data_IF_403023673814
#
_entry.id   IF_403023673814
#
_cell.length_a   1.000
_cell.length_b   1.000
_cell.length_c   1.000
_cell.angle_alpha   90.00
_cell.angle_beta   90.00
_cell.angle_gamma   90.00
#
_symmetry.space_group_name_H-M   'P 1'
#
loop_
_entity.id
_entity.type
_entity.pdbx_description
1 polymer ?
#
# COMPACT_ATOMS: atom_id res chain seq x y z
N UNK A 1 21.53 -43.26 -19.52
CA UNK A 1 21.75 -41.75 -20.35
C UNK A 1 22.19 -40.69 -19.57
N UNK A 2 23.20 -40.02 -18.73
CA UNK A 2 23.56 -38.81 -18.69
C UNK A 2 23.02 -37.64 -19.00
N UNK A 3 21.34 -37.42 -18.50
CA UNK A 3 20.82 -35.95 -19.21
C UNK A 3 21.60 -34.84 -18.65
N UNK A 4 21.67 -34.19 -20.50
CA UNK A 4 22.23 -32.93 -20.45
C UNK A 4 21.41 -31.91 -20.25
N UNK A 5 22.22 -31.25 -19.53
CA UNK A 5 21.57 -29.65 -18.82
C UNK A 5 22.39 -28.96 -19.35
N UNK A 6 21.63 -27.96 -20.61
CA UNK A 6 21.91 -26.62 -20.98
C UNK A 6 22.21 -25.89 -19.67
N UNK A 7 23.63 -25.23 -19.73
CA UNK A 7 23.41 -23.69 -18.77
C UNK A 7 24.05 -22.45 -19.06
N UNK A 8 23.82 -21.31 -18.40
CA UNK A 8 25.04 -20.63 -18.98
C UNK A 8 25.56 -19.82 -18.11
N UNK A 9 27.10 -19.92 -18.29
CA UNK A 9 27.96 -19.54 -17.59
C UNK A 9 29.15 -17.97 -17.91
N UNK A 10 29.36 -17.11 -17.16
CA UNK A 10 29.45 -15.91 -17.00
C UNK A 10 30.86 -15.15 -16.00
N UNK A 11 31.83 -14.83 -16.15
CA UNK A 11 32.99 -13.94 -15.29
C UNK A 11 32.14 -13.15 -14.45
N UNK A 12 32.46 -12.67 -13.06
CA UNK A 12 32.31 -11.67 -12.27
C UNK A 12 32.14 -10.28 -13.08
N UNK A 13 32.65 -9.93 -13.95
CA UNK A 13 32.27 -8.68 -15.12
C UNK A 13 31.17 -8.63 -15.55
N UNK A 14 30.29 -10.15 -15.60
CA UNK A 14 29.08 -9.95 -16.98
C UNK A 14 29.19 -10.06 -17.82
N UNK A 15 30.44 -9.29 -18.56
CA UNK A 15 30.76 -9.02 -20.20
C UNK A 15 30.25 -9.59 -21.12
N UNK A 16 30.48 -10.96 -20.64
CA UNK A 16 30.39 -11.93 -21.93
C UNK A 16 29.91 -13.37 -20.92
N UNK A 17 28.85 -14.25 -21.87
CA UNK A 17 28.46 -15.09 -20.90
C UNK A 17 28.06 -16.52 -22.34
N UNK A 18 28.66 -17.54 -21.68
CA UNK A 18 28.79 -18.49 -22.81
C UNK A 18 27.58 -19.66 -22.29
N UNK A 19 27.06 -20.27 -22.92
CA UNK A 19 26.41 -21.22 -22.72
C UNK A 19 27.10 -22.52 -23.54
N UNK A 20 26.43 -23.52 -22.24
CA UNK A 20 27.75 -24.71 -22.24
C UNK A 20 26.53 -26.00 -21.62
N UNK A 21 26.49 -27.03 -22.45
CA UNK A 21 25.78 -28.41 -21.48
C UNK A 21 26.58 -29.44 -21.33
N UNK A 22 26.37 -29.55 -19.57
CA UNK A 22 26.76 -30.48 -19.09
C UNK A 22 25.97 -31.16 -18.62
N UNK A 23 26.38 -32.92 -17.98
CA UNK A 23 26.15 -33.56 -16.92
C UNK A 23 26.38 -33.20 -15.48
N UNK A 24 26.43 -32.63 -15.30
CA UNK A 24 27.49 -32.74 -14.05
C UNK A 24 27.93 -31.21 -13.18
N UNK A 25 27.78 -31.00 -12.14
CA UNK A 25 28.75 -29.58 -11.47
C UNK A 25 30.24 -29.37 -11.62
N UNK A 26 30.68 -30.52 -11.47
CA UNK A 26 32.29 -30.67 -11.81
C UNK A 26 32.47 -30.55 -13.60
N UNK A 27 31.59 -31.19 -14.17
CA UNK A 27 32.00 -30.46 -15.67
C UNK A 27 31.75 -28.67 -15.96
N UNK A 28 30.81 -28.59 -15.24
CA UNK A 28 30.54 -27.31 -15.03
C UNK A 28 31.61 -26.43 -15.21
N UNK A 29 32.26 -26.62 -13.82
CA UNK A 29 33.22 -25.65 -13.40
C UNK A 29 34.44 -26.07 -14.29
N UNK A 30 35.00 -27.40 -14.76
CA UNK A 30 35.79 -27.67 -15.42
C UNK A 30 35.59 -27.13 -16.84
N UNK A 31 34.76 -27.11 -17.86
CA UNK A 31 34.06 -26.28 -19.26
C UNK A 31 34.15 -25.13 -18.42
N UNK A 32 32.90 -24.28 -17.60
CA UNK A 32 33.11 -22.71 -17.43
C UNK A 32 34.31 -22.29 -17.33
N UNK A 33 35.24 -22.83 -16.50
CA UNK A 33 37.07 -22.48 -16.83
C UNK A 33 37.74 -22.18 -17.64
N UNK A 34 37.54 -23.30 -18.58
CA UNK A 34 38.05 -23.63 -20.16
C UNK A 34 37.58 -22.21 -20.84
N UNK A 35 36.37 -21.82 -20.79
CA UNK A 35 35.26 -20.81 -21.59
C UNK A 35 35.77 -19.47 -21.03
N UNK A 36 36.24 -19.43 -19.84
CA UNK A 36 36.74 -17.99 -19.25
C UNK A 36 37.79 -17.89 -18.72
N UNK A 37 39.01 -18.55 -19.41
CA UNK A 37 40.31 -18.90 -19.36
C UNK A 37 41.27 -18.58 -18.21
N UNK A 38 40.13 -19.38 -17.18
CA UNK A 38 41.02 -20.00 -15.54
C UNK A 38 41.77 -21.16 -15.64
N UNK A 39 42.35 -20.97 -15.02
CA UNK A 39 43.80 -22.28 -14.77
C UNK A 39 43.08 -23.17 -14.23
N UNK A 40 42.58 -24.35 -14.31
CA UNK A 40 42.24 -25.44 -14.15
C UNK A 40 42.77 -25.93 -13.04
N UNK A 41 43.71 -25.60 -11.46
CA UNK A 41 44.49 -25.43 -10.60
C UNK A 41 43.73 -24.24 -10.16
N UNK A 42 42.83 -23.53 -9.92
CA UNK A 42 42.46 -22.21 -9.66
C UNK A 42 41.49 -22.61 -8.82
N UNK A 43 41.25 -22.56 -7.50
CA UNK A 43 39.79 -23.01 -6.56
C UNK A 43 38.77 -21.41 -7.56
N UNK A 44 37.52 -22.23 -7.68
CA UNK A 44 36.62 -21.61 -8.09
C UNK A 44 35.20 -21.91 -7.39
N UNK A 45 34.68 -20.68 -7.17
CA UNK A 45 33.55 -20.73 -6.28
C UNK A 45 31.95 -20.70 -7.47
N UNK A 46 31.57 -21.48 -7.69
CA UNK A 46 29.99 -21.31 -8.78
C UNK A 46 29.13 -20.88 -7.86
N UNK A 47 28.12 -19.88 -8.28
CA UNK A 47 26.99 -18.94 -7.41
C UNK A 47 25.70 -18.53 -8.95
N UNK A 48 24.65 -18.89 -8.17
CA UNK A 48 23.76 -18.39 -9.25
C UNK A 48 24.00 -16.54 -9.43
N UNK A 49 23.86 -16.53 -10.86
CA UNK A 49 23.73 -15.34 -11.46
C UNK A 49 22.78 -14.23 -10.78
N UNK A 50 21.71 -14.93 -10.45
CA UNK A 50 20.51 -14.13 -10.13
C UNK A 50 20.66 -13.49 -8.53
N UNK A 51 20.87 -13.99 -7.69
CA UNK A 51 20.84 -13.80 -6.34
C UNK A 51 22.00 -13.93 -5.49
N UNK A 52 23.19 -14.72 -5.98
CA UNK A 52 24.53 -14.68 -5.34
C UNK A 52 24.45 -16.37 -4.56
N UNK A 53 23.55 -17.42 -4.86
CA UNK A 53 23.12 -18.46 -3.90
C UNK A 53 24.55 -19.15 -4.38
N UNK A 54 25.16 -19.50 -3.47
CA UNK A 54 26.64 -20.46 -3.88
C UNK A 54 26.12 -21.77 -4.14
N UNK A 55 26.52 -22.65 -5.45
CA UNK A 55 26.40 -24.10 -5.59
C UNK A 55 27.13 -25.14 -5.88
N UNK A 56 27.41 -25.48 -4.88
CA UNK A 56 28.78 -26.65 -4.45
C UNK A 56 27.66 -28.13 -4.51
N UNK A 57 26.15 -28.48 -3.96
CA UNK A 57 25.67 -29.33 -4.22
C UNK A 57 25.21 -29.95 -5.82
N UNK A 58 25.47 -31.40 -6.02
CA UNK A 58 25.36 -31.98 -7.37
C UNK A 58 23.47 -31.98 -7.33
N UNK A 59 22.86 -32.77 -6.11
CA UNK A 59 21.26 -32.20 -6.05
C UNK A 59 20.69 -30.93 -6.70
N UNK A 60 21.52 -29.85 -5.89
CA UNK A 60 20.42 -28.64 -5.70
C UNK A 60 21.41 -28.41 -7.91
N UNK A 61 22.06 -28.53 -8.06
CA UNK A 61 22.51 -27.62 -9.07
C UNK A 61 21.07 -29.14 -10.32
N UNK A 62 20.91 -29.88 -10.15
CA UNK A 62 20.24 -30.68 -11.37
C UNK A 62 18.60 -30.49 -11.12
N UNK A 63 18.18 -29.94 -9.93
CA UNK A 63 16.69 -29.78 -9.73
C UNK A 63 16.42 -27.96 -10.35
N UNK A 64 17.68 -27.04 -10.45
CA UNK A 64 17.70 -25.66 -11.10
C UNK A 64 17.11 -25.91 -12.69
N UNK A 65 16.29 -25.11 -13.15
CA UNK A 65 15.69 -25.06 -14.39
C UNK A 65 16.46 -25.26 -15.28
N UNK A 66 16.36 -25.56 -17.17
CA UNK A 66 17.02 -25.87 -17.66
C UNK A 66 17.60 -24.39 -17.80
N UNK A 67 18.98 -23.78 -18.77
CA UNK A 67 19.38 -22.20 -19.33
C UNK A 67 19.62 -21.60 -17.81
N UNK A 68 19.65 -21.76 -16.86
CA UNK A 68 19.98 -21.02 -15.32
C UNK A 68 21.28 -20.62 -15.68
N UNK A 69 21.49 -19.61 -15.49
CA UNK A 69 23.15 -18.22 -15.44
C UNK A 69 23.73 -18.81 -14.18
N UNK A 70 24.92 -19.27 -14.29
CA UNK A 70 25.95 -19.25 -13.49
C UNK A 70 26.87 -18.27 -13.38
N UNK A 71 27.61 -17.95 -12.22
CA UNK A 71 28.74 -16.66 -12.55
C UNK A 71 29.64 -18.19 -11.63
N UNK A 72 31.40 -17.86 -12.46
CA UNK A 72 32.22 -18.91 -11.46
C UNK A 72 32.75 -16.99 -11.21
N UNK A 73 33.28 -17.37 -10.07
CA UNK A 73 34.59 -16.70 -9.14
C UNK A 73 35.54 -16.98 -8.84
N UNK A 74 36.81 -16.31 -8.66
CA UNK A 74 38.06 -16.54 -8.57
C UNK A 74 38.48 -16.43 -7.15
N UNK A 75 39.69 -16.76 -6.02
CA UNK A 75 39.70 -16.24 -4.84
C UNK A 75 39.29 -14.58 -4.27
N UNK A 76 39.30 -13.72 -5.14
CA UNK A 76 39.42 -12.76 -4.61
C UNK A 76 38.02 -11.99 -5.57
N UNK A 77 37.16 -12.63 -5.65
CA UNK A 77 35.96 -12.36 -6.20
C UNK A 77 34.80 -12.67 -5.75
N UNK A 78 33.68 -11.64 -5.19
CA UNK A 78 32.70 -11.83 -4.58
C UNK A 78 31.65 -11.63 -5.15
N UNK A 79 30.45 -12.10 -5.38
CA UNK A 79 29.36 -11.97 -5.78
C UNK A 79 28.55 -10.48 -5.62
N UNK A 80 28.34 -9.74 -6.22
CA UNK A 80 27.06 -8.75 -6.44
C UNK A 80 26.22 -8.91 -7.39
N UNK A 81 25.25 -8.41 -6.43
CA UNK A 81 24.08 -7.76 -7.63
C UNK A 81 24.41 -7.59 -8.53
N UNK A 82 23.18 -7.36 -10.29
CA UNK A 82 23.82 -6.64 -11.17
C UNK A 82 23.48 -5.00 -10.93
N UNK A 83 24.38 -4.17 -11.03
CA UNK A 83 24.35 -2.61 -10.59
C UNK A 83 23.40 -2.95 -12.03
N UNK A 84 22.36 -3.23 -12.33
CA UNK A 84 21.49 -2.02 -13.62
C UNK A 84 22.17 -1.10 -13.13
N UNK A 85 22.16 -0.13 -14.27
CA UNK A 85 22.29 1.08 -14.21
C UNK A 85 20.66 1.81 -14.10
N UNK A 86 19.86 0.63 -12.50
CA UNK A 86 18.76 1.53 -12.38
C UNK A 86 18.98 3.19 -11.76
N UNK A 87 18.95 3.96 -12.57
CA UNK A 87 19.20 5.61 -12.17
C UNK A 87 18.81 6.01 -10.45
N UNK A 88 18.88 5.41 -9.41
CA UNK A 88 18.51 5.45 -8.30
C UNK A 88 19.82 5.30 -7.13
N UNK A 89 20.92 5.02 -7.79
CA UNK A 89 21.72 4.94 -6.51
C UNK A 89 23.29 5.27 -6.81
N UNK A 90 23.43 6.00 -8.21
CA UNK A 90 24.71 6.67 -8.48
C UNK A 90 25.48 7.59 -7.88
N UNK A 91 24.13 8.56 -7.11
CA UNK A 91 24.75 9.81 -6.48
C UNK A 91 25.59 9.50 -5.08
N UNK A 92 25.70 8.18 -4.89
CA UNK A 92 26.46 7.92 -3.22
C UNK A 92 27.78 7.70 -4.06
N UNK A 93 28.55 7.70 -4.77
CA UNK A 93 29.60 7.71 -5.22
C UNK A 93 30.45 8.36 -5.66
N UNK A 94 29.87 9.55 -6.19
CA UNK A 94 30.44 10.82 -6.89
C UNK A 94 30.83 12.34 -5.83
N UNK A 95 30.54 11.99 -4.74
CA UNK A 95 30.68 13.23 -4.01
C UNK A 95 32.32 13.61 -3.44
N UNK A 96 33.20 12.12 -3.72
CA UNK A 96 34.50 12.26 -3.48
C UNK A 96 35.67 13.15 -4.18
N UNK A 97 35.14 13.34 -5.16
CA UNK A 97 36.29 13.75 -6.07
C UNK A 97 35.51 14.93 -7.25
N UNK A 98 35.44 16.28 -5.81
CA UNK A 98 35.13 17.47 -7.06
C UNK A 98 37.00 17.80 -7.42
N UNK A 99 36.95 17.77 -8.78
CA UNK A 99 37.80 18.18 -9.72
C UNK A 99 36.80 18.75 -11.00
N UNK A 100 36.90 20.07 -10.56
CA UNK A 100 36.56 21.22 -11.36
C UNK A 100 36.97 21.11 -12.68
N UNK A 101 36.25 20.69 -13.86
CA UNK A 101 36.74 20.53 -15.47
C UNK A 101 35.59 21.21 -16.61
N UNK A 102 35.20 22.66 -16.33
CA UNK A 102 34.79 22.79 -17.60
C UNK A 102 35.16 22.71 -19.21
N UNK A 103 33.98 21.83 -19.43
CA UNK A 103 33.83 20.98 -20.97
C UNK A 103 32.70 21.29 -21.47
N UNK A 104 32.67 22.12 -21.85
CA UNK A 104 30.95 22.19 -23.30
C UNK A 104 31.48 21.14 -24.03
N UNK A 105 30.47 20.17 -24.18
CA UNK A 105 29.71 19.49 -25.52
C UNK A 105 28.98 18.72 -24.86
N UNK A 106 27.82 18.73 -25.57
CA UNK A 106 26.57 18.09 -25.80
C UNK A 106 26.96 16.89 -25.80
N UNK A 107 26.79 15.49 -25.21
CA UNK A 107 26.48 13.98 -25.33
C UNK A 107 25.45 13.64 -24.21
N UNK A 108 24.33 14.03 -24.70
CA UNK A 108 23.14 13.07 -24.54
C UNK A 108 23.26 11.98 -23.24
N UNK A 109 23.37 12.76 -22.02
CA UNK A 109 22.84 12.54 -20.72
C UNK A 109 21.24 12.48 -20.80
N UNK A 110 20.49 11.61 -21.17
CA UNK A 110 18.89 11.93 -21.74
C UNK A 110 18.39 12.32 -20.23
N UNK A 111 18.23 13.65 -19.71
CA UNK A 111 17.54 14.08 -18.57
C UNK A 111 17.09 12.57 -18.03
N UNK A 112 16.79 12.42 -16.46
CA UNK A 112 16.77 11.41 -15.84
C UNK A 112 15.20 11.19 -15.81
N UNK A 113 14.18 12.38 -15.95
CA UNK A 113 12.96 12.14 -16.92
C UNK A 113 12.73 11.22 -17.74
N UNK A 114 13.28 11.54 -18.99
CA UNK A 114 13.25 10.63 -19.86
C UNK A 114 12.67 9.30 -20.21
N UNK A 115 13.88 8.62 -19.04
CA UNK A 115 13.69 7.06 -19.18
C UNK A 115 12.47 6.54 -17.71
N UNK A 116 11.54 7.54 -16.97
CA UNK A 116 10.31 7.56 -16.31
C UNK A 116 9.10 7.61 -17.42
N UNK A 117 9.35 8.46 -18.60
CA UNK A 117 8.33 9.23 -19.39
C UNK A 117 8.03 7.84 -20.45
N UNK A 118 9.09 7.29 -20.61
CA UNK A 118 9.53 5.96 -21.51
C UNK A 118 8.66 4.51 -21.12
N UNK A 119 9.07 4.82 -19.59
CA UNK A 119 8.12 3.75 -18.77
C UNK A 119 6.57 4.24 -18.91
N UNK A 120 6.55 4.69 -18.52
CA UNK A 120 4.60 5.46 -18.44
C UNK A 120 4.40 5.38 -19.45
N UNK A 121 5.04 5.38 -20.59
CA UNK A 121 4.06 5.81 -22.20
C UNK A 121 4.27 3.94 -22.29
N UNK A 122 4.94 3.02 -22.18
CA UNK A 122 4.75 1.73 -22.16
C UNK A 122 3.47 1.20 -20.98
N UNK A 123 3.55 1.49 -19.76
CA UNK A 123 2.65 1.35 -19.28
C UNK A 123 2.29 2.10 -18.60
N UNK A 124 1.14 2.90 -17.90
CA UNK A 124 0.68 3.98 -17.44
C UNK A 124 0.36 3.65 -15.75
N UNK A 125 -0.13 2.37 -15.82
CA UNK A 125 -0.12 1.88 -14.02
C UNK A 125 1.19 1.79 -13.58
N UNK A 126 2.55 1.98 -13.93
CA UNK A 126 3.79 1.98 -13.11
C UNK A 126 4.01 3.09 -12.65
N UNK A 127 3.36 4.23 -12.66
CA UNK A 127 3.04 5.30 -12.10
C UNK A 127 3.15 5.43 -10.21
N UNK A 128 2.33 4.13 -10.00
CA UNK A 128 1.46 3.95 -8.91
C UNK A 128 2.78 3.09 -8.24
N UNK A 129 3.92 2.73 -8.72
CA UNK A 129 5.27 2.04 -8.28
C UNK A 129 6.39 3.13 -8.01
N UNK A 130 6.42 4.48 -8.60
CA UNK A 130 7.48 5.57 -8.83
C UNK A 130 7.51 5.79 -7.83
N UNK A 131 8.90 6.29 -7.45
CA UNK A 131 9.08 7.47 -5.86
C UNK A 131 8.71 8.20 -5.71
N UNK A 132 8.34 8.70 -4.65
CA UNK A 132 8.08 10.36 -4.93
C UNK A 132 9.21 11.39 -6.09
N UNK A 133 10.52 11.15 -5.74
CA UNK A 133 11.41 12.01 -6.48
C UNK A 133 11.44 11.54 -8.02
N UNK A 134 10.96 10.07 -8.03
CA UNK A 134 10.85 9.85 -10.20
C UNK A 134 9.53 10.33 -10.31
N UNK A 135 8.21 10.70 -9.92
CA UNK A 135 6.99 11.44 -9.77
C UNK A 135 7.53 13.01 -9.91
N UNK A 136 8.35 13.89 -8.93
CA UNK A 136 8.74 15.17 -8.83
C UNK A 136 9.47 15.25 -10.03
N UNK A 137 10.51 14.50 -10.91
CA UNK A 137 11.60 14.54 -11.65
C UNK A 137 10.56 14.80 -13.31
N UNK A 138 9.71 13.84 -12.95
CA UNK A 138 8.21 14.52 -14.10
C UNK A 138 7.77 15.39 -14.56
N UNK A 139 7.39 16.02 -13.06
CA UNK A 139 6.56 17.15 -12.93
C UNK A 139 7.75 18.60 -13.17
N UNK A 140 9.12 17.97 -12.84
CA UNK A 140 9.53 19.28 -13.53
C UNK A 140 10.19 19.30 -14.83
N UNK A 141 10.36 18.11 -15.52
CA UNK A 141 10.29 17.74 -16.98
C UNK A 141 9.48 19.04 -18.01
N UNK A 142 10.57 19.71 -19.05
CA UNK A 142 9.47 20.52 -19.93
C UNK A 142 8.37 19.69 -20.20
N UNK A 143 7.26 20.09 -20.23
CA UNK A 143 6.12 20.45 -20.52
C UNK A 143 6.05 19.58 -22.23
N UNK A 144 6.91 20.68 -23.34
CA UNK A 144 6.28 20.29 -24.47
C UNK A 144 7.56 18.74 -24.99
N UNK A 145 8.49 19.09 -24.49
CA UNK A 145 9.38 17.44 -24.40
C UNK A 145 9.03 16.40 -24.16
N UNK A 146 8.16 16.24 -22.88
CA UNK A 146 7.22 15.34 -21.98
C UNK A 146 6.15 14.53 -23.26
N UNK A 147 5.66 15.95 -23.19
CA UNK A 147 4.66 15.74 -24.22
C UNK A 147 4.59 14.43 -25.58
N UNK A 148 6.08 15.02 -25.97
CA UNK A 148 6.93 14.12 -26.75
C UNK A 148 7.30 12.87 -26.77
N UNK A 149 7.80 12.75 -26.04
CA UNK A 149 8.72 11.35 -24.76
C UNK A 149 7.35 10.47 -25.10
N UNK A 150 6.25 10.96 -24.37
CA UNK A 150 5.04 10.10 -24.17
C UNK A 150 4.13 10.00 -25.54
N UNK A 151 4.23 10.75 -26.39
CA UNK A 151 3.28 10.38 -27.28
C UNK A 151 1.93 11.18 -27.04
N UNK A 152 1.68 11.96 -26.40
CA UNK A 152 0.64 13.07 -26.42
C UNK A 152 0.79 14.44 -26.38
N UNK A 153 -0.79 14.99 -26.67
CA UNK A 153 -0.30 16.14 -27.28
C UNK A 153 0.17 17.36 -25.95
N UNK A 154 0.10 18.09 -25.88
CA UNK A 154 1.04 19.25 -25.01
C UNK A 154 0.20 19.15 -23.57
N UNK A 155 -1.22 19.62 -24.20
CA UNK A 155 -2.37 19.95 -22.97
C UNK A 155 -2.56 18.58 -21.75
N UNK A 156 -2.49 17.41 -22.81
CA UNK A 156 -2.39 16.10 -21.63
C UNK A 156 -1.27 16.30 -21.25
N UNK A 157 -0.53 16.13 -21.52
CA UNK A 157 1.07 16.29 -20.87
C UNK A 157 0.98 17.35 -19.49
N UNK A 158 0.44 18.57 -19.83
CA UNK A 158 0.16 19.46 -18.72
C UNK A 158 -0.89 19.01 -17.74
N UNK A 159 -2.01 18.36 -18.00
CA UNK A 159 -3.35 17.91 -17.14
C UNK A 159 -2.48 16.43 -16.31
N UNK A 160 -1.76 15.95 -16.98
CA UNK A 160 -0.52 14.43 -15.91
C UNK A 160 0.03 15.26 -15.40
N UNK A 161 1.01 16.51 -15.51
CA UNK A 161 1.66 16.98 -14.64
C UNK A 161 1.37 17.93 -13.45
N UNK A 162 0.01 18.16 -13.64
CA UNK A 162 -0.80 18.96 -12.55
C UNK A 162 -1.19 17.92 -11.77
N UNK A 163 -1.92 16.73 -11.87
CA UNK A 163 -2.37 15.49 -11.53
C UNK A 163 -0.96 14.99 -10.73
N UNK A 164 -0.09 14.73 -11.13
CA UNK A 164 1.21 14.53 -10.45
C UNK A 164 1.95 15.04 -9.78
N UNK A 165 1.70 16.45 -9.59
CA UNK A 165 1.82 17.72 -8.41
C UNK A 165 1.00 17.11 -7.73
N UNK A 166 -0.64 17.51 -7.68
CA UNK A 166 -1.29 17.38 -6.50
C UNK A 166 -1.57 15.72 -6.34
N UNK A 167 -1.09 14.86 -6.57
CA UNK A 167 -0.73 13.85 -5.50
C UNK A 167 0.57 13.32 -4.77
N UNK A 168 1.43 14.50 -4.87
CA UNK A 168 2.62 14.80 -4.23
C UNK A 168 2.07 16.09 -3.15
N UNK A 169 1.62 16.75 -3.45
CA UNK A 169 1.00 17.66 -2.54
C UNK A 169 0.51 17.03 -1.82
N UNK A 170 -0.65 16.47 -1.87
CA UNK A 170 -1.89 15.27 -0.95
C UNK A 170 -0.81 14.63 -0.14
N UNK A 171 0.13 14.10 -0.20
CA UNK A 171 1.28 12.86 0.29
C UNK A 171 1.68 13.72 1.44
N UNK A 172 2.56 15.19 0.89
CA UNK A 172 3.04 16.07 1.68
C UNK A 172 1.88 16.52 3.35
N UNK A 173 0.75 16.57 2.25
CA UNK A 173 -0.15 17.16 3.88
C UNK A 173 -0.79 16.05 4.93
N UNK A 174 -0.62 14.91 4.16
CA UNK A 174 -1.20 13.65 5.31
C UNK A 174 0.59 13.65 5.62
N UNK A 175 1.52 13.65 5.33
CA UNK A 175 2.97 13.62 6.45
C UNK A 175 2.51 14.88 7.64
N UNK A 176 2.55 15.89 7.02
CA UNK A 176 2.68 16.96 7.98
C UNK A 176 1.18 16.84 9.16
N UNK A 177 0.14 16.28 8.34
CA UNK A 177 -0.90 16.11 9.56
C UNK A 177 -0.25 15.03 10.40
N UNK A 178 0.13 13.88 9.97
CA UNK A 178 0.82 13.02 10.86
C UNK A 178 1.57 13.25 11.81
N UNK A 179 2.26 14.21 11.43
CA UNK A 179 3.61 14.60 12.83
C UNK A 179 2.73 15.45 13.25
N UNK A 180 1.21 16.43 13.22
CA UNK A 180 0.70 17.60 13.99
C UNK A 180 -0.19 16.63 14.82
N UNK A 181 -0.34 15.22 14.44
CA UNK A 181 -1.10 14.15 15.28
C UNK A 181 -0.58 14.09 16.72
N UNK A 182 1.15 13.07 16.00
CA UNK A 182 1.84 12.60 17.13
C UNK A 182 2.55 13.99 17.93
N UNK A 183 2.57 15.42 17.55
CA UNK A 183 2.65 16.09 18.52
C UNK A 183 1.66 16.33 19.43
N UNK A 184 0.49 16.87 19.00
CA UNK A 184 -0.48 16.42 19.70
C UNK A 184 -0.57 15.49 20.93
N UNK A 185 -0.81 13.78 20.58
CA UNK A 185 -0.59 12.46 21.58
C UNK A 185 0.52 13.34 22.50
N UNK A 186 1.31 13.35 21.92
CA UNK A 186 2.74 13.28 22.61
C UNK A 186 2.27 15.04 24.17
N UNK A 187 1.34 15.73 23.67
CA UNK A 187 0.92 16.60 24.46
C UNK A 187 0.07 16.45 25.82
N UNK A 188 -0.91 15.77 25.05
CA UNK A 188 -1.64 14.89 25.81
C UNK A 188 -1.67 14.18 26.90
N UNK A 189 -0.62 13.22 26.46
CA UNK A 189 0.41 12.34 27.56
C UNK A 189 0.92 12.92 28.29
N UNK A 190 1.26 14.16 28.04
CA UNK A 190 2.42 15.00 29.10
C UNK A 190 1.05 15.45 30.09
N UNK A 191 0.12 15.88 29.73
CA UNK A 191 -0.83 16.84 30.36
C UNK A 191 -1.68 15.96 31.33
N UNK A 192 -2.09 14.53 31.00
CA UNK A 192 -2.26 13.68 31.74
C UNK A 192 -1.33 12.96 33.16
N UNK A 193 -0.01 12.69 32.77
CA UNK A 193 1.27 12.88 33.29
C UNK A 193 1.59 13.80 34.72
N UNK A 194 0.45 15.05 34.28
CA UNK A 194 0.68 15.87 35.12
C UNK A 194 -0.61 16.22 36.30
N UNK A 195 -1.76 15.04 35.87
CA UNK A 195 -2.37 14.98 37.02
C UNK A 195 -2.13 13.90 38.02
N UNK A 196 -1.51 12.72 38.24
CA UNK A 196 -0.78 12.16 38.81
C UNK A 196 0.25 12.84 40.01
N UNK A 197 -0.27 13.70 40.57
CA UNK A 197 0.60 14.66 41.54
C UNK A 197 -0.79 13.44 42.94
N UNK A 198 0.10 12.13 43.37
CA UNK A 198 -0.55 11.63 44.43
C UNK A 198 -0.24 12.74 45.93
N UNK A 199 -1.70 13.45 45.82
CA UNK A 199 -1.58 14.11 47.77
C UNK A 199 -1.57 13.08 48.38
N UNK A 200 -0.28 12.99 49.51
CA UNK A 200 -0.14 11.56 50.08
C UNK A 200 -1.28 11.83 51.61
N UNK A 201 -2.37 11.16 51.62
CA UNK A 201 -3.12 10.96 52.60
C UNK A 201 -3.60 9.53 53.15
N UNK A 202 -2.58 9.36 53.68
CA UNK A 202 -3.20 7.74 54.83
C UNK A 202 -3.56 6.40 54.66
N UNK A 203 -3.14 5.73 54.72
CA UNK A 203 -3.55 4.34 55.90
C UNK A 203 -4.48 3.19 54.57
N UNK A 204 -3.48 1.93 54.27
CA UNK A 204 -3.97 0.43 55.07
C UNK A 204 -5.10 -0.19 54.42
N UNK A 205 -5.21 -0.91 53.78
CA UNK A 205 -6.39 -1.69 53.48
C UNK A 205 -5.66 -2.77 52.35
N UNK A 206 -5.62 -4.44 52.50
CA UNK A 206 -5.35 -5.30 51.81
C UNK A 206 -7.06 -5.33 50.86
N UNK A 207 -6.56 -6.23 49.32
CA UNK A 207 -7.78 -6.49 49.09
C UNK A 207 -7.28 -6.62 47.30
N UNK A 208 -7.07 -7.97 46.70
CA UNK A 208 -6.89 -8.35 45.72
C UNK A 208 -7.89 -8.80 45.15
N UNK A 209 -8.10 -8.06 43.93
CA UNK A 209 -9.20 -8.16 42.97
C UNK A 209 -8.65 -7.49 41.44
N UNK A 210 -8.90 -8.70 40.53
CA UNK A 210 -8.47 -8.40 39.39
C UNK A 210 -9.94 -7.89 38.93
N UNK A 211 -8.81 -6.31 38.18
CA UNK A 211 -10.06 -5.38 36.96
C UNK A 211 -10.28 -6.04 35.67
N UNK A 212 -11.48 -6.58 35.57
CA UNK A 212 -11.73 -6.75 34.24
C UNK A 212 -11.78 -5.45 33.48
N UNK A 213 -11.67 -5.47 32.41
CA UNK A 213 -11.95 -3.71 31.51
C UNK A 213 -12.93 -3.36 31.62
N UNK A 214 -13.66 -2.86 32.28
CA UNK A 214 -15.09 -2.20 32.84
C UNK A 214 -15.28 -1.40 32.07
N UNK A 215 -15.74 -1.04 30.83
CA UNK A 215 -16.01 0.73 30.54
C UNK A 215 -17.16 1.09 31.53
N UNK A 216 -16.71 2.56 31.62
CA UNK A 216 -17.68 2.93 33.03
C UNK A 216 -18.16 3.77 31.92
N UNK A 217 -19.38 3.81 32.12
CA UNK A 217 -20.95 3.76 31.76
C UNK A 217 -20.89 4.71 33.29
N UNK A 218 -21.86 6.21 32.78
CA UNK A 218 -22.25 6.92 34.14
C UNK A 218 -23.36 6.40 34.56
N UNK A 219 -23.55 5.82 35.90
CA UNK A 219 -24.45 5.25 36.59
C UNK A 219 -26.23 6.28 36.34
N UNK A 220 -25.69 7.65 36.12
CA UNK A 220 -26.63 8.15 36.36
C UNK A 220 -27.83 8.46 34.34
N UNK A 221 -26.63 8.72 33.62
CA UNK A 221 -26.75 8.73 32.66
C UNK A 221 -27.74 7.32 31.51
N UNK A 222 -26.60 6.20 32.27
CA UNK A 222 -26.72 5.26 31.64
C UNK A 222 -25.71 5.96 29.88
N UNK A 223 -24.61 6.51 29.96
CA UNK A 223 -24.07 6.40 28.84
C UNK A 223 -22.81 6.52 29.19
N UNK A 224 -21.57 6.02 28.15
CA UNK A 224 -20.40 6.36 28.37
C UNK A 224 -19.73 7.70 28.59
N UNK A 225 -19.03 7.88 29.58
CA UNK A 225 -18.54 9.17 30.10
C UNK A 225 -17.90 10.41 28.59
N UNK A 226 -17.56 9.40 27.63
CA UNK A 226 -17.05 9.66 26.10
C UNK A 226 -18.22 10.58 25.77
N UNK A 227 -19.35 9.58 25.26
CA UNK A 227 -20.30 10.15 24.50
C UNK A 227 -21.17 11.34 25.07
N UNK A 228 -20.74 11.82 26.82
CA UNK A 228 -21.88 13.04 27.17
C UNK A 228 -20.51 14.11 27.28
N UNK A 229 -18.99 13.56 27.01
CA UNK A 229 -18.36 14.92 26.78
C UNK A 229 -18.29 15.14 25.32
N UNK A 230 -18.60 14.51 24.38
CA UNK A 230 -19.09 14.83 22.95
C UNK A 230 -19.89 16.27 22.73
N UNK A 231 -20.76 14.89 23.23
CA UNK A 231 -22.69 15.96 23.07
C UNK A 231 -22.48 16.95 23.95
N UNK A 232 -21.31 17.22 25.10
CA UNK A 232 -21.27 18.56 26.11
C UNK A 232 -20.59 19.71 25.47
N UNK A 233 -19.78 19.35 24.31
CA UNK A 233 -18.44 19.80 23.55
C UNK A 233 -19.57 21.29 22.87
N UNK A 234 -18.56 22.49 22.21
CA UNK A 234 -19.28 23.29 21.51
C UNK A 234 -18.90 23.20 20.14
N UNK A 235 -18.79 21.81 19.56
CA UNK A 235 -18.53 21.24 18.20
C UNK A 235 -19.55 20.31 17.40
N UNK A 236 -19.78 20.48 16.82
CA UNK A 236 -20.79 19.41 15.88
C UNK A 236 -21.44 18.39 16.76
N UNK A 237 -22.10 18.05 17.64
CA UNK A 237 -21.43 16.30 18.62
C UNK A 237 -22.32 15.16 17.85
N UNK A 238 -22.93 15.75 16.55
CA UNK A 238 -24.04 14.63 16.12
C UNK A 238 -22.88 14.00 15.08
N UNK A 239 -21.81 14.93 14.90
CA UNK A 239 -20.98 14.06 13.70
C UNK A 239 -20.02 13.39 14.05
N UNK A 240 -19.48 13.46 15.48
CA UNK A 240 -18.76 13.10 16.23
C UNK A 240 -18.96 11.64 17.23
N UNK A 241 -20.11 11.15 17.10
CA UNK A 241 -20.57 10.35 17.85
C UNK A 241 -20.34 8.57 17.00
N UNK A 242 -20.85 7.26 17.50
CA UNK A 242 -20.36 5.99 16.67
C UNK A 242 -22.07 6.52 16.82
N UNK A 243 -22.66 5.29 14.91
CA UNK A 243 -23.98 5.05 14.73
C UNK A 243 -24.80 4.65 16.03
N UNK A 244 -24.40 3.76 16.57
CA UNK A 244 -24.98 3.01 18.16
C UNK A 244 -25.15 4.05 19.05
N UNK A 245 -23.52 5.15 19.60
CA UNK A 245 -24.36 6.08 20.01
C UNK A 245 -25.62 7.34 19.87
N UNK A 246 -25.65 7.18 18.77
CA UNK A 246 -26.37 8.45 17.91
C UNK A 246 -27.69 7.91 18.15
N UNK A 247 -27.62 6.50 18.00
CA UNK A 247 -29.20 5.97 17.96
C UNK A 247 -29.83 5.80 19.77
N UNK A 248 -28.68 5.54 20.78
CA UNK A 248 -28.88 5.83 21.92
C UNK A 248 -29.28 7.15 22.66
N UNK A 249 -28.61 8.48 22.11
CA UNK A 249 -28.71 9.57 22.00
C UNK A 249 -30.54 9.94 21.79
N UNK A 250 -30.62 9.48 20.21
CA UNK A 250 -31.97 9.02 19.66
C UNK A 250 -32.83 8.94 20.51
N UNK A 251 -33.24 7.67 21.15
CA UNK A 251 -34.01 6.55 21.80
C UNK A 251 -34.62 7.33 22.99
N UNK A 252 -33.42 8.03 23.97
CA UNK A 252 -33.97 7.97 25.31
C UNK A 252 -34.66 9.84 25.54
N UNK A 253 -34.77 10.55 23.66
CA UNK A 253 -35.62 11.68 24.20
C UNK A 253 -35.72 12.93 24.64
N UNK A 254 -36.02 13.82 24.23
CA UNK A 254 -35.45 15.05 24.51
C UNK A 254 -35.37 15.45 26.02
N UNK A 255 -36.88 15.11 26.85
CA UNK A 255 -36.86 15.34 27.91
C UNK A 255 -35.57 14.34 29.20
N UNK A 256 -35.63 13.36 28.87
CA UNK A 256 -34.20 12.73 29.60
C UNK A 256 -33.26 13.00 29.54
N UNK A 257 -33.08 14.07 27.89
CA UNK A 257 -31.49 14.00 27.51
C UNK A 257 -31.53 15.63 28.22
N UNK A 258 -32.43 16.18 28.39
CA UNK A 258 -32.24 17.60 28.96
C UNK A 258 -31.64 17.14 30.66
N UNK A 259 -32.04 16.68 30.92
CA UNK A 259 -31.66 16.00 32.76
C UNK A 259 -30.35 15.82 32.48
N UNK A 260 -29.97 14.67 31.42
CA UNK A 260 -28.70 14.08 31.67
C UNK A 260 -27.68 15.45 31.06
N UNK A 261 -27.86 16.22 30.09
CA UNK A 261 -26.97 17.53 29.66
C UNK A 261 -27.22 18.30 30.82
N UNK A 262 -28.40 18.87 31.48
CA UNK A 262 -27.99 19.97 32.40
C UNK A 262 -28.63 21.04 31.29
N UNK A 263 -29.25 21.13 30.25
CA UNK A 263 -29.46 22.05 28.96
C UNK A 263 -30.98 22.45 29.08
N UNK A 264 -31.48 23.91 28.26
CA UNK A 264 -32.43 23.84 28.34
C UNK A 264 -33.33 23.19 27.07
N UNK A 265 -34.68 23.43 27.04
CA UNK A 265 -35.70 22.32 25.95
C UNK A 265 -35.36 22.84 24.56
N UNK A 266 -34.76 24.37 24.34
CA UNK A 266 -35.08 24.49 23.16
C UNK A 266 -33.34 23.88 22.87
N UNK A 267 -32.57 24.23 23.30
CA UNK A 267 -30.66 23.64 23.10
C UNK A 267 -30.94 21.91 22.90
N UNK A 268 -31.38 21.54 24.10
CA UNK A 268 -31.46 19.75 23.95
C UNK A 268 -32.43 19.49 22.51
N UNK A 269 -33.61 19.83 22.38
CA UNK A 269 -34.59 19.87 21.27
C UNK A 269 -33.32 19.88 19.95
N UNK A 270 -32.76 21.20 19.59
CA UNK A 270 -32.10 21.40 18.23
C UNK A 270 -30.70 20.35 18.53
N UNK A 271 -30.46 19.92 19.58
CA UNK A 271 -29.48 18.98 19.83
C UNK A 271 -29.81 17.76 19.00
N UNK A 272 -31.03 17.01 19.48
CA UNK A 272 -31.56 15.48 19.35
C UNK A 272 -32.26 15.87 17.47
N UNK A 273 -32.58 16.94 17.33
CA UNK A 273 -33.06 17.21 15.85
C UNK A 273 -31.92 17.31 14.93
N UNK A 274 -29.99 17.67 15.37
CA UNK A 274 -29.49 17.20 14.30
C UNK A 274 -28.86 15.75 14.47
N UNK A 275 -28.97 15.19 15.99
CA UNK A 275 -28.62 14.07 15.79
C UNK A 275 -29.41 12.66 15.19
N UNK A 276 -30.72 13.16 14.81
CA UNK A 276 -31.95 12.58 14.21
C UNK A 276 -31.60 12.85 12.76
N UNK A 277 -31.09 13.47 12.28
CA UNK A 277 -30.98 14.28 10.59
C UNK A 277 -29.53 13.41 10.22
N UNK A 278 -28.43 13.09 11.31
CA UNK A 278 -27.51 12.37 10.80
C UNK A 278 -27.21 11.31 10.67
N UNK A 279 -28.20 10.59 12.30
CA UNK A 279 -28.22 9.21 12.20
C UNK A 279 -29.35 8.64 10.68
N UNK A 280 -29.99 9.62 10.36
CA UNK A 280 -31.16 9.49 8.83
C UNK A 280 -30.23 9.16 8.27
N UNK A 281 -29.23 10.14 7.88
CA UNK A 281 -28.07 10.34 6.55
C UNK A 281 -27.10 9.05 6.80
N UNK A 282 -26.97 8.46 7.74
CA UNK A 282 -25.84 7.25 7.54
C UNK A 282 -26.68 6.09 7.50
N UNK A 283 -27.84 6.12 7.90
CA UNK A 283 -28.54 4.82 7.79
C UNK A 283 -29.11 4.99 6.06
N UNK A 284 -29.20 5.83 5.65
CA UNK A 284 -29.62 5.72 3.76
C UNK A 284 -28.25 5.55 3.62
N UNK A 285 -27.53 6.06 3.61
CA UNK A 285 -25.70 5.59 2.76
C UNK A 285 -25.58 4.19 3.22
N UNK A 286 -25.65 3.25 4.29
CA UNK A 286 -25.27 2.19 4.68
C UNK A 286 -26.51 1.31 4.00
N UNK A 287 -27.69 1.33 3.54
CA UNK A 287 -28.58 1.03 2.36
C UNK A 287 -28.68 0.85 1.44
N UNK A 288 -27.66 2.43 0.79
CA UNK A 288 -27.74 2.35 -0.71
C UNK A 288 -25.69 1.10 -0.86
N UNK A 289 -24.72 1.50 0.19
CA UNK A 289 -24.03 0.41 0.16
C UNK A 289 -24.08 -1.18 0.02
N UNK A 290 -25.16 -1.32 0.77
CA UNK A 290 -25.98 -2.82 1.07
C UNK A 290 -26.20 -3.43 -0.26
N UNK A 291 -27.20 -2.01 -0.91
CA UNK A 291 -27.95 -2.60 -3.05
C UNK A 291 -26.88 -2.48 -3.61
N UNK A 292 -25.94 -1.72 -3.72
CA UNK A 292 -24.93 -2.44 -4.52
C UNK A 292 -23.81 -3.10 -4.22
N UNK A 293 -24.00 -3.66 -2.80
CA UNK A 293 -23.29 -5.56 -2.83
C UNK A 293 -24.00 -6.58 -3.20
N UNK A 294 -25.57 -6.20 -3.19
CA UNK A 294 -26.18 -7.22 -3.56
C UNK A 294 -26.25 -7.70 -4.90
N UNK A 295 -26.26 -6.14 -5.55
CA UNK A 295 -26.03 -6.42 -7.25
C UNK A 295 -25.14 -6.52 -7.64
N UNK A 296 -23.72 -7.08 -6.49
CA UNK A 296 -22.44 -6.96 -7.66
C UNK A 296 -21.72 -8.76 -6.87
N UNK A 297 -22.96 -9.69 -6.22
CA UNK A 297 -22.68 -11.09 -6.37
C UNK A 297 -23.11 -11.44 -7.03
N UNK A 298 -22.68 -12.55 -7.83
CA UNK A 298 -23.13 -12.99 -8.70
C UNK A 298 -23.95 -14.34 -8.55
N UNK A 299 -24.79 -14.39 -8.87
CA UNK A 299 -25.82 -15.65 -8.33
C UNK A 299 -25.00 -17.24 -8.75
N UNK A 300 -24.69 -17.77 -7.50
CA UNK A 300 -23.99 -18.73 -7.18
C UNK A 300 -25.38 -19.71 -6.69
N UNK A 301 -26.55 -20.56 -7.26
CA UNK A 301 -27.23 -21.52 -6.79
C UNK A 301 -28.47 -21.57 -7.74
N UNK A 302 -27.94 -21.95 -9.26
CA UNK A 302 -28.86 -22.73 -9.90
C UNK A 302 -28.78 -24.57 -9.09
N UNK A 303 -30.31 -25.02 -8.02
CA UNK A 303 -30.46 -25.81 -8.56
C UNK A 303 -31.81 -26.46 -8.20
N UNK A 304 -32.92 -26.27 -8.69
CA UNK A 304 -34.26 -27.71 -8.64
C UNK A 304 -35.25 -26.67 -7.77
N UNK A 305 -35.96 -26.55 -8.33
CA UNK A 305 -37.27 -27.65 -8.08
C UNK A 305 -38.19 -27.13 -9.86
N UNK A 306 -38.04 -28.44 -10.67
CA UNK A 306 -39.55 -28.80 -11.43
C UNK A 306 -40.48 -29.05 -10.70
N UNK A 307 -41.75 -28.70 -10.40
CA UNK A 307 -42.72 -29.55 -10.42
C UNK A 307 -44.25 -29.05 -11.06
N UNK A 308 -44.39 -29.58 -12.18
CA UNK A 308 -45.84 -29.70 -13.00
C UNK A 308 -46.96 -29.33 -12.02
N UNK A 309 -47.79 -28.38 -13.66
CA UNK A 309 -49.07 -29.28 -13.32
C UNK A 309 -49.61 -28.51 -14.81
N UNK A 310 -50.05 -29.36 -15.40
CA UNK A 310 -50.83 -28.80 -17.15
C UNK A 310 -51.88 -28.52 -17.25
N UNK A 311 -52.79 -27.98 -17.87
CA UNK A 311 -54.21 -27.76 -18.22
C UNK A 311 -55.25 -26.94 -18.28
N UNK A 312 -55.51 -26.16 -18.97
CA UNK A 312 -56.87 -25.83 -19.71
C UNK A 312 -57.36 -25.09 -19.79
N UNK A 313 -57.85 -24.67 -21.28
CA UNK A 313 -59.21 -23.90 -21.49
C UNK A 313 -59.37 -22.78 -22.52
N UNK A 314 -58.62 -22.63 -23.66
CA UNK A 314 -60.09 -22.24 -24.68
C UNK A 314 -60.12 -20.60 -24.80
N UNK A 315 -59.75 -19.94 -25.75
CA UNK A 315 -60.39 -18.97 -26.83
C UNK A 315 -61.86 -19.27 -27.30
N UNK A 316 -62.94 -18.19 -27.09
CA UNK A 316 -63.83 -18.43 -27.73
C UNK A 316 -63.67 -17.39 -29.22
N UNK A 317 -64.09 -18.04 -30.62
CA UNK A 317 -63.84 -17.54 -31.70
C UNK A 317 -65.11 -16.84 -32.02
N UNK A 318 -65.21 -15.57 -32.99
CA UNK A 318 -66.56 -14.65 -33.28
C UNK A 318 -67.50 -16.09 -34.58
N UNK A 319 -68.80 -15.48 -34.10
CA UNK A 319 -69.71 -15.59 -34.93
C UNK A 319 -70.96 -15.60 -34.37
N UNK A 320 -72.17 -14.97 -34.59
CA UNK A 320 -72.89 -14.63 -35.83
C UNK A 320 -73.59 -13.76 -36.16
N UNK A 321 -74.36 -13.16 -37.03
CA UNK A 321 -74.77 -12.92 -37.86
C UNK A 321 -75.80 -10.85 -37.62
#
# INVERSE_FOLDING_TARGET
MTDRKPCKVCNFTRQKSYGVVVPSLDELKQKGCEFLGYSPTDPVTVVLENDGTIVEDQAYFLCLPSNTKFMLLHEKETWSPVRKMDGGTAWMARESVLLDTDAVDAVSSAAPWWGLAQQLKQDMASVILMSEADLQTLVDAPCPELASALGFQEKKAEDLQETLQRVLDRREEERQSKELLQLYLKAAEKEDGHQEEPSQSDQRGAGDRDVPDGMEVDAASGFMSRTLMVLKGKTFPETRLSTEDLQMVVARGVEAMEQVLGWDTERTTALLQACKAELATRLQQIQAVQSVRNNTQPDGNQQSSEKSTEEGVETPAQGSE
#
